data_IF_780027579286
#
_entry.id   IF_780027579286
#
_cell.length_a   1.000
_cell.length_b   1.000
_cell.length_c   1.000
_cell.angle_alpha   90.00
_cell.angle_beta   90.00
_cell.angle_gamma   90.00
#
_symmetry.space_group_name_H-M   'P 1'
#
loop_
_entity.id
_entity.type
_entity.pdbx_description
1 polymer ?
#
# COMPACT_ATOMS: atom_id res chain seq x y z
N UNK A 1 73.95 5.23 15.67
CA UNK A 1 72.91 5.99 14.36
C UNK A 1 71.90 5.07 14.50
N UNK A 2 70.75 6.27 13.80
CA UNK A 2 69.15 5.20 13.64
C UNK A 2 69.03 4.41 12.50
N UNK A 3 68.53 3.30 13.08
CA UNK A 3 67.65 2.11 12.18
C UNK A 3 66.79 2.59 11.12
N UNK A 4 66.37 2.36 9.87
CA UNK A 4 65.78 2.59 8.96
C UNK A 4 64.91 1.49 8.45
N UNK A 5 63.65 1.14 9.28
CA UNK A 5 62.70 1.28 8.23
C UNK A 5 61.12 1.35 8.59
N UNK A 6 60.44 1.33 7.43
CA UNK A 6 58.94 1.66 7.29
C UNK A 6 58.22 0.27 7.67
N UNK A 7 56.95 0.77 8.58
CA UNK A 7 55.90 -0.03 8.14
C UNK A 7 54.30 0.27 8.36
N UNK A 8 53.38 -0.14 7.18
CA UNK A 8 51.95 0.62 6.75
C UNK A 8 51.07 0.62 7.94
N UNK A 9 50.66 1.27 8.19
CA UNK A 9 49.21 1.80 9.06
C UNK A 9 48.15 2.03 8.71
N UNK A 10 47.87 0.45 8.70
CA UNK A 10 46.30 0.20 9.36
C UNK A 10 45.26 0.18 8.89
N UNK A 11 44.46 0.07 7.14
CA UNK A 11 43.54 0.21 6.58
C UNK A 11 42.64 -0.03 7.69
N UNK A 12 41.84 -0.04 8.61
CA UNK A 12 41.14 0.04 9.64
C UNK A 12 39.48 0.28 9.23
N UNK A 13 39.01 -1.03 7.93
CA UNK A 13 37.02 -1.00 7.50
C UNK A 13 36.63 -1.80 8.84
N UNK A 14 35.90 -0.82 9.60
CA UNK A 14 35.06 -1.33 11.13
C UNK A 14 34.20 -2.22 10.39
N UNK A 15 34.46 -3.50 10.40
CA UNK A 15 33.54 -4.74 10.19
C UNK A 15 32.84 -5.25 11.48
N UNK A 16 31.79 -4.93 11.16
CA UNK A 16 30.68 -5.03 12.49
C UNK A 16 30.02 -6.59 12.80
N UNK A 17 31.28 -7.71 13.39
CA UNK A 17 30.98 -8.82 13.33
C UNK A 17 29.86 -9.26 14.17
N UNK A 18 28.59 -9.04 13.70
CA UNK A 18 27.50 -9.89 14.13
C UNK A 18 27.63 -11.20 14.33
N UNK A 19 28.12 -11.55 14.78
CA UNK A 19 27.94 -13.77 15.40
C UNK A 19 26.64 -13.63 15.89
N UNK A 20 25.54 -14.67 15.59
CA UNK A 20 26.03 -16.39 15.34
C UNK A 20 25.14 -17.04 14.64
N UNK A 21 25.72 -17.79 13.99
CA UNK A 21 25.29 -19.27 13.56
C UNK A 21 23.56 -19.59 13.54
N UNK A 22 22.80 -19.45 12.80
CA UNK A 22 21.51 -20.79 12.39
C UNK A 22 20.94 -20.02 10.26
N UNK A 23 21.14 -21.40 10.12
CA UNK A 23 21.87 -22.95 9.58
C UNK A 23 22.49 -22.43 7.86
N UNK A 24 23.45 -23.50 7.86
CA UNK A 24 24.19 -23.34 6.44
C UNK A 24 24.14 -25.11 6.05
N UNK A 25 22.94 -26.01 5.80
CA UNK A 25 23.04 -26.85 4.43
C UNK A 25 22.04 -27.41 4.11
N UNK A 26 20.88 -27.21 3.03
CA UNK A 26 21.83 -27.87 1.81
C UNK A 26 21.26 -29.24 1.19
N UNK A 27 20.57 -29.06 0.19
CA UNK A 27 20.26 -29.87 -1.25
C UNK A 27 19.41 -31.13 -0.97
N UNK A 28 18.36 -31.25 -2.03
CA UNK A 28 18.04 -32.00 -2.71
C UNK A 28 17.09 -33.19 -1.75
N UNK A 29 15.51 -33.27 -1.81
CA UNK A 29 14.61 -34.64 -2.46
C UNK A 29 14.10 -33.91 -3.09
N UNK A 30 13.76 -34.93 -5.12
CA UNK A 30 12.56 -34.05 -5.67
C UNK A 30 11.99 -35.15 -6.13
N UNK A 31 10.69 -35.06 -6.84
CA UNK A 31 10.18 -36.44 -7.80
C UNK A 31 8.50 -37.01 -6.88
N UNK A 32 7.59 -36.16 -7.55
CA UNK A 32 6.12 -37.22 -7.67
C UNK A 32 5.40 -37.06 -6.52
N UNK A 33 4.31 -35.98 -6.26
CA UNK A 33 3.41 -37.28 -7.34
C UNK A 33 1.98 -36.05 -7.36
N UNK A 34 1.16 -35.84 -8.91
CA UNK A 34 -0.10 -35.77 -9.17
C UNK A 34 -1.13 -36.70 -8.81
N UNK A 35 -2.01 -36.10 -8.31
CA UNK A 35 -3.33 -36.66 -9.00
C UNK A 35 -4.17 -35.05 -8.75
N UNK A 36 -5.33 -33.97 -9.61
CA UNK A 36 -6.36 -34.67 -10.22
C UNK A 36 -7.42 -34.56 -9.56
N UNK A 37 -8.55 -34.54 -10.38
CA UNK A 37 -9.44 -34.32 -9.83
C UNK A 37 -9.92 -32.77 -8.93
N UNK A 38 -11.07 -31.72 -9.07
CA UNK A 38 -12.20 -32.50 -9.47
C UNK A 38 -12.60 -30.68 -10.46
N UNK A 39 -13.34 -31.48 -11.60
CA UNK A 39 -14.20 -30.16 -12.67
C UNK A 39 -15.39 -30.61 -11.63
N UNK A 40 -16.21 -29.46 -11.40
CA UNK A 40 -17.77 -29.48 -11.30
C UNK A 40 -18.30 -28.19 -12.17
N UNK A 41 -18.69 -27.92 -12.78
CA UNK A 41 -19.43 -27.01 -13.90
C UNK A 41 -20.68 -26.09 -12.23
N UNK A 42 -21.08 -25.40 -12.78
CA UNK A 42 -21.93 -25.02 -12.11
C UNK A 42 -22.81 -23.42 -12.39
N UNK A 43 -23.25 -23.44 -13.93
CA UNK A 43 -23.91 -22.27 -14.38
C UNK A 43 -25.41 -22.08 -13.83
N UNK A 44 -25.62 -20.57 -14.31
CA UNK A 44 -26.61 -19.59 -13.93
C UNK A 44 -26.49 -19.56 -12.68
N UNK A 45 -26.24 -18.27 -11.98
CA UNK A 45 -27.40 -17.19 -12.27
C UNK A 45 -26.76 -15.76 -12.59
N UNK A 46 -27.64 -15.62 -13.55
CA UNK A 46 -27.50 -14.00 -14.22
C UNK A 46 -27.67 -13.07 -13.07
N UNK A 47 -27.01 -11.97 -12.45
CA UNK A 47 -27.69 -10.46 -12.03
C UNK A 47 -26.99 -9.70 -13.43
N UNK A 48 -28.23 -9.42 -14.13
CA UNK A 48 -28.02 -8.00 -14.81
C UNK A 48 -27.85 -6.84 -13.97
N UNK A 49 -26.89 -6.29 -13.96
CA UNK A 49 -27.10 -4.54 -13.78
C UNK A 49 -26.28 -3.99 -14.92
N UNK A 50 -26.28 -3.95 -15.87
CA UNK A 50 -25.70 -2.94 -16.83
C UNK A 50 -26.24 -2.38 -16.47
N UNK A 51 -25.91 -0.55 -16.04
CA UNK A 51 -26.02 0.44 -15.52
C UNK A 51 -25.23 1.31 -16.79
N UNK A 52 -25.41 1.50 -17.78
CA UNK A 52 -24.50 2.26 -18.98
C UNK A 52 -25.21 3.52 -18.16
N UNK A 53 -24.31 4.24 -16.92
CA UNK A 53 -24.56 5.45 -16.34
C UNK A 53 -23.52 6.38 -17.63
N UNK A 54 -23.93 6.58 -18.88
CA UNK A 54 -22.50 7.77 -19.39
C UNK A 54 -22.92 8.95 -18.99
N UNK A 55 -22.07 8.92 -18.03
CA UNK A 55 -21.56 10.36 -17.80
C UNK A 55 -20.07 11.35 -17.73
N UNK A 56 -20.26 12.33 -18.59
CA UNK A 56 -18.73 13.07 -18.97
C UNK A 56 -17.23 12.94 -17.96
N UNK A 57 -16.86 12.38 -19.75
CA UNK A 57 -15.96 14.09 -20.48
C UNK A 57 -15.01 14.30 -19.25
N UNK A 58 -14.16 14.08 -18.11
CA UNK A 58 -12.85 13.55 -18.06
C UNK A 58 -11.83 12.32 -18.06
N UNK A 59 -10.76 12.62 -18.41
CA UNK A 59 -10.00 11.42 -18.54
C UNK A 59 -9.63 10.80 -17.32
N UNK A 60 -10.74 9.80 -17.12
CA UNK A 60 -11.09 8.41 -16.11
C UNK A 60 -9.84 7.91 -16.31
N UNK A 61 -8.47 8.07 -15.85
CA UNK A 61 -7.19 7.15 -15.59
C UNK A 61 -8.01 6.02 -14.82
N UNK A 62 -7.40 4.87 -15.33
CA UNK A 62 -8.27 3.59 -14.53
C UNK A 62 -8.02 3.94 -12.95
N UNK A 63 -8.97 3.57 -12.28
CA UNK A 63 -8.54 3.60 -10.61
C UNK A 63 -8.39 2.46 -10.34
N UNK A 64 -7.02 2.39 -9.98
CA UNK A 64 -6.02 0.92 -9.53
C UNK A 64 -6.60 0.41 -8.01
N UNK A 65 -7.27 -0.37 -7.82
CA UNK A 65 -7.95 -0.67 -6.57
C UNK A 65 -6.91 -1.42 -5.51
N UNK A 66 -6.95 -1.19 -4.35
CA UNK A 66 -5.97 -1.77 -2.96
C UNK A 66 -6.89 -3.36 -2.85
N UNK A 67 -6.03 -3.80 -1.92
CA UNK A 67 -6.80 -4.79 -1.47
C UNK A 67 -7.63 -4.74 -0.22
N UNK A 68 -7.58 -2.99 0.49
CA UNK A 68 -8.71 -2.80 1.06
C UNK A 68 -10.13 -2.47 -0.22
N UNK A 69 -10.45 -2.44 -1.35
CA UNK A 69 -10.86 -2.15 -1.84
C UNK A 69 -11.11 -0.43 -2.59
N UNK A 70 -9.68 -0.16 -1.50
CA UNK A 70 -9.96 1.63 -2.14
C UNK A 70 -8.66 2.03 -3.38
N UNK A 71 -8.80 3.21 -3.60
CA UNK A 71 -8.04 4.04 -4.62
C UNK A 71 -6.83 3.77 -4.55
N UNK A 72 -5.46 3.13 -5.25
CA UNK A 72 -4.14 3.01 -5.18
C UNK A 72 -3.92 4.28 -5.25
N UNK A 73 -3.04 5.40 -4.69
CA UNK A 73 -2.03 6.74 -4.89
C UNK A 73 -0.41 6.31 -4.93
N UNK A 74 -0.32 7.01 -6.00
CA UNK A 74 1.27 6.55 -5.72
C UNK A 74 2.04 7.78 -6.18
N UNK A 75 3.07 8.15 -5.57
CA UNK A 75 4.47 9.32 -5.12
C UNK A 75 5.39 8.30 -4.84
N UNK A 76 6.25 8.41 -6.12
CA UNK A 76 7.74 8.35 -6.26
C UNK A 76 7.98 6.66 -5.51
N UNK A 77 7.96 6.50 -4.57
CA UNK A 77 7.94 5.32 -3.47
C UNK A 77 7.17 5.28 -2.51
N UNK A 78 6.68 6.07 -2.11
CA UNK A 78 5.28 6.04 -1.44
C UNK A 78 4.52 5.70 -1.93
N UNK A 79 3.14 4.48 -1.33
CA UNK A 79 2.37 4.20 -2.14
C UNK A 79 0.75 4.51 -1.20
N UNK A 80 -0.10 4.87 -1.60
CA UNK A 80 -1.40 5.33 -0.16
C UNK A 80 -2.98 4.05 -0.99
N UNK A 81 -3.04 3.37 -0.14
CA UNK A 81 -4.75 3.48 -0.45
C UNK A 81 -5.24 3.62 0.08
N UNK A 82 -6.04 4.39 -0.45
CA UNK A 82 -7.68 5.26 0.26
C UNK A 82 -8.83 4.98 -0.17
N UNK A 83 -9.67 4.49 0.96
CA UNK A 83 -11.04 4.15 0.67
C UNK A 83 -11.81 4.86 1.49
N UNK A 84 -13.12 4.61 1.15
CA UNK A 84 -14.74 5.47 2.27
C UNK A 84 -15.10 4.62 2.86
N UNK A 85 -15.36 4.47 3.93
CA UNK A 85 -15.61 3.49 4.78
C UNK A 85 -16.87 3.99 5.26
N UNK A 86 -18.10 3.22 5.52
CA UNK A 86 -19.43 3.55 5.89
C UNK A 86 -20.21 2.88 6.84
N UNK A 87 -19.79 1.52 6.93
CA UNK A 87 -20.28 0.23 7.53
C UNK A 87 -20.92 0.92 9.03
N UNK A 88 -21.83 1.14 9.37
CA UNK A 88 -22.03 1.02 10.86
C UNK A 88 -20.90 2.36 11.54
N UNK A 89 -20.67 3.26 10.56
CA UNK A 89 -20.24 4.58 11.30
C UNK A 89 -20.60 5.90 9.95
N UNK A 90 -20.28 7.12 10.43
CA UNK A 90 -20.64 7.93 9.08
C UNK A 90 -19.86 7.92 8.30
N UNK A 91 -19.90 8.29 7.13
CA UNK A 91 -18.92 7.85 6.15
C UNK A 91 -17.27 8.98 6.24
N UNK A 92 -16.22 7.57 6.22
CA UNK A 92 -14.97 8.38 6.16
C UNK A 92 -13.93 8.07 5.93
N UNK A 93 -13.44 8.87 5.81
CA UNK A 93 -11.59 7.97 4.81
C UNK A 93 -11.81 7.12 5.63
N UNK A 94 -10.43 5.61 5.05
CA UNK A 94 -9.24 5.14 5.69
C UNK A 94 -8.32 5.14 4.99
N UNK A 95 -7.02 4.96 5.40
CA UNK A 95 -6.25 4.96 4.37
C UNK A 95 -4.71 4.03 5.05
N UNK A 96 -4.25 3.38 4.23
CA UNK A 96 -2.96 2.23 4.27
C UNK A 96 -1.96 2.79 3.44
N UNK A 97 -0.73 3.08 4.15
CA UNK A 97 0.53 3.16 3.58
C UNK A 97 1.42 2.08 3.21
N UNK A 98 1.97 2.61 2.09
CA UNK A 98 3.59 1.74 1.70
C UNK A 98 4.66 2.17 1.66
N UNK A 99 5.90 1.57 1.59
CA UNK A 99 7.32 2.62 1.11
C UNK A 99 7.69 1.55 0.45
N UNK A 100 8.36 1.91 -0.80
CA UNK A 100 8.83 0.57 -1.35
C UNK A 100 8.46 -0.95 -1.43
N UNK A 101 7.24 -0.76 -1.96
CA UNK A 101 6.30 -2.45 -1.54
C UNK A 101 5.76 -2.53 -0.04
N UNK A 102 7.20 -2.06 0.90
CA UNK A 102 6.67 -2.60 2.69
C UNK A 102 5.43 -1.63 3.03
N UNK A 103 4.71 -2.57 3.83
CA UNK A 103 3.34 -1.67 4.75
C UNK A 103 4.25 -0.74 5.56
N UNK A 104 4.01 0.23 6.37
CA UNK A 104 3.83 1.35 6.81
C UNK A 104 2.88 1.09 8.23
N UNK A 105 3.12 1.33 9.43
CA UNK A 105 2.23 1.28 10.52
C UNK A 105 1.75 2.64 10.29
N UNK A 106 0.24 2.38 10.82
CA UNK A 106 0.12 3.80 10.65
C UNK A 106 0.03 4.76 12.01
N UNK A 107 1.24 4.88 12.55
CA UNK A 107 1.69 5.52 13.99
C UNK A 107 3.10 6.39 12.99
N UNK A 108 3.48 5.90 11.97
CA UNK A 108 4.61 5.88 11.11
C UNK A 108 4.00 7.13 10.36
N UNK A 109 3.08 7.46 10.13
CA UNK A 109 3.09 8.40 9.14
C UNK A 109 2.15 9.81 9.62
N UNK A 110 2.44 10.46 9.15
CA UNK A 110 2.03 11.61 9.45
C UNK A 110 1.16 11.82 7.81
N UNK A 111 -0.11 11.75 7.41
CA UNK A 111 -1.22 12.00 6.51
C UNK A 111 -2.39 13.10 6.29
N UNK A 112 -2.22 14.43 5.20
CA UNK A 112 -3.15 15.19 5.21
C UNK A 112 -3.16 14.82 3.61
N UNK A 113 -4.55 15.16 3.42
CA UNK A 113 -4.95 15.26 1.71
C UNK A 113 -5.65 16.06 1.51
N UNK A 114 -5.84 16.54 0.41
CA UNK A 114 -6.20 17.36 -0.28
C UNK A 114 -7.37 17.04 -1.03
N UNK A 115 -8.78 17.10 -0.76
CA UNK A 115 -9.93 16.77 -1.54
C UNK A 115 -11.07 17.64 -1.97
N UNK A 116 -10.61 17.76 -3.78
CA UNK A 116 -11.04 18.69 -4.17
C UNK A 116 -12.42 18.07 -5.37
N UNK A 117 -13.56 18.59 -4.75
CA UNK A 117 -15.18 18.09 -4.89
C UNK A 117 -15.51 19.21 -6.13
N UNK A 118 -16.82 18.95 -7.05
CA UNK A 118 -16.84 19.23 -8.12
C UNK A 118 -17.48 20.72 -7.45
N UNK A 119 -17.44 21.88 -8.45
CA UNK A 119 -17.53 23.06 -8.04
C UNK A 119 -16.41 23.57 -7.39
N UNK A 120 -15.48 23.25 -7.36
CA UNK A 120 -14.28 23.84 -7.01
C UNK A 120 -13.69 23.81 -5.34
N UNK A 121 -14.83 23.13 -4.40
CA UNK A 121 -14.70 23.04 -3.40
C UNK A 121 -13.81 22.54 -2.63
N UNK A 122 -12.61 22.87 -1.71
CA UNK A 122 -11.43 22.04 -1.48
C UNK A 122 -12.12 21.69 0.15
N UNK A 123 -11.58 20.77 0.13
CA UNK A 123 -11.72 20.00 1.98
C UNK A 123 -10.56 19.59 2.30
N UNK A 124 -9.68 19.85 3.56
CA UNK A 124 -8.57 19.14 4.01
C UNK A 124 -8.92 18.31 5.13
N UNK A 125 -7.86 17.48 5.12
CA UNK A 125 -8.52 16.23 5.63
C UNK A 125 -7.19 15.32 6.91
N UNK A 126 -7.18 15.40 7.60
CA UNK A 126 -6.34 15.14 8.60
C UNK A 126 -6.47 13.24 9.36
N UNK A 127 -5.51 12.97 9.14
CA UNK A 127 -5.48 11.10 9.88
C UNK A 127 -5.03 11.18 10.95
N UNK A 128 -5.05 10.30 11.59
CA UNK A 128 -5.08 9.13 13.01
C UNK A 128 -5.01 8.16 12.89
N UNK A 129 -3.63 7.27 13.43
CA UNK A 129 -3.88 6.19 13.66
C UNK A 129 -4.78 5.42 14.36
N UNK A 130 -5.60 4.43 13.48
CA UNK A 130 -6.97 3.81 14.19
C UNK A 130 -6.68 2.35 13.66
N UNK A 131 -6.18 1.03 14.78
CA UNK A 131 -6.27 -0.08 14.40
C UNK A 131 -5.12 -0.06 13.63
N UNK A 132 -5.40 -0.81 12.31
CA UNK A 132 -4.44 -0.95 11.26
C UNK A 132 -4.67 0.27 9.98
N UNK A 133 -5.13 1.16 10.08
CA UNK A 133 -5.59 1.98 9.18
C UNK A 133 -5.45 3.34 9.76
N UNK A 134 -5.27 4.28 8.84
CA UNK A 134 -4.97 5.84 9.13
C UNK A 134 -6.35 6.34 9.28
N UNK A 135 -7.51 7.00 10.25
CA UNK A 135 -8.53 7.30 10.12
C UNK A 135 -8.13 8.76 9.73
N UNK A 136 -9.66 9.20 8.93
CA UNK A 136 -9.71 10.50 8.67
C UNK A 136 -10.40 11.15 9.62
N UNK A 137 -10.22 12.52 10.38
CA UNK A 137 -11.24 13.64 10.87
C UNK A 137 -11.95 14.35 10.20
N UNK A 138 -12.90 13.69 9.25
CA UNK A 138 -13.95 14.38 8.49
C UNK A 138 -14.52 13.53 8.00
N UNK A 139 -16.03 13.77 8.06
CA UNK A 139 -17.57 13.18 7.20
C UNK A 139 -17.63 13.40 5.68
N UNK A 140 -17.22 12.15 5.11
CA UNK A 140 -17.62 12.59 3.68
C UNK A 140 -18.11 12.07 2.99
N UNK A 141 -19.61 13.34 2.88
CA UNK A 141 -20.67 13.04 2.29
C UNK A 141 -20.41 13.08 0.87
N UNK A 142 -22.01 12.64 0.18
CA UNK A 142 -21.59 12.63 -1.21
C UNK A 142 -22.32 13.68 -1.76
N UNK A 143 -21.88 13.89 -3.02
CA UNK A 143 -21.19 12.91 -4.02
C UNK A 143 -19.88 12.66 -4.07
N UNK A 144 -19.71 11.03 -4.29
CA UNK A 144 -18.10 10.71 -4.43
C UNK A 144 -17.21 10.89 -5.46
N UNK A 145 -17.79 12.41 -6.25
CA UNK A 145 -16.80 12.46 -7.28
C UNK A 145 -15.57 13.66 -6.65
N UNK A 146 -14.67 13.29 -7.21
CA UNK A 146 -13.55 14.01 -6.39
C UNK A 146 -12.12 13.74 -6.86
N UNK A 147 -11.45 15.10 -6.52
CA UNK A 147 -9.63 14.56 -6.85
C UNK A 147 -9.25 15.22 -5.61
N UNK A 148 -8.05 13.60 -5.25
CA UNK A 148 -7.08 13.81 -4.47
C UNK A 148 -5.93 13.96 -4.73
N UNK A 149 -5.59 15.05 -3.82
CA UNK A 149 -3.60 15.14 -3.85
C UNK A 149 -2.85 14.45 -2.46
N UNK A 150 -2.21 14.46 -2.26
CA UNK A 150 -1.40 13.72 -1.47
C UNK A 150 0.24 14.08 -1.29
#
# INVERSE_FOLDING_TARGET
MKAFNLHQTNLHQANWHWTSLYWTAIILLAIFSGTLISACDNTLSEHHHSDNTAHSGAEEAEIIKGPHGGRMLSSKHFELELSIFETGVPPEFRAWARFKEQPLAPSEVELKITLTRLGGKVDKINFKPHADALRGDSVIYEPHSFVVHI
#
